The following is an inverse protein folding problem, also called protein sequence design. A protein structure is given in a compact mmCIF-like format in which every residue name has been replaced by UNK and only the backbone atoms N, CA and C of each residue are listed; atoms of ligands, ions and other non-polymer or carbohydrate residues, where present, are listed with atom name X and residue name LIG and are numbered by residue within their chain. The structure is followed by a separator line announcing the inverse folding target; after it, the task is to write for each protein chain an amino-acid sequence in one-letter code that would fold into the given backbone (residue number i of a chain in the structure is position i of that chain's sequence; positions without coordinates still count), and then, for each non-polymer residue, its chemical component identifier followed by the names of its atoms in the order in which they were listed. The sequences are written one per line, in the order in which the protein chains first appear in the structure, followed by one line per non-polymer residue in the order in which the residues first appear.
data_IF_021909113846
#
_entry.id   IF_021909113846
#
_cell.length_a   1.000
_cell.length_b   1.000
_cell.length_c   1.000
_cell.angle_alpha   90.00
_cell.angle_beta   90.00
_cell.angle_gamma   90.00
#
_symmetry.space_group_name_H-M   'P 1'
#
loop_
_entity.id
_entity.type
_entity.pdbx_description
1 polymer ?
#
# COMPACT_ATOMS: atom_id res chain seq x y z
N UNK A 1 -8.80 12.28 64.68
CA UNK A 1 -8.96 13.13 63.63
C UNK A 1 -8.05 13.58 62.41
N UNK A 2 -8.03 12.86 61.55
CA UNK A 2 -6.73 12.69 60.32
C UNK A 2 -7.48 11.83 59.50
N UNK A 3 -8.57 12.41 58.87
CA UNK A 3 -9.48 11.54 57.61
C UNK A 3 -9.55 11.96 56.21
N UNK A 4 -8.62 13.44 56.52
CA UNK A 4 -8.52 14.19 55.43
C UNK A 4 -7.48 14.34 53.98
N UNK A 5 -6.55 13.66 54.38
CA UNK A 5 -5.10 13.48 53.43
C UNK A 5 -5.19 12.24 52.42
N UNK A 6 -6.03 11.60 52.76
CA UNK A 6 -6.84 10.38 51.72
C UNK A 6 -7.43 10.49 50.53
N UNK A 7 -8.21 11.64 50.58
CA UNK A 7 -9.46 12.38 49.98
C UNK A 7 -8.62 13.17 48.73
N UNK A 8 -7.59 13.67 48.75
CA UNK A 8 -7.03 14.50 47.84
C UNK A 8 -5.86 13.69 46.90
N UNK A 9 -5.31 12.54 47.09
CA UNK A 9 -4.56 11.86 46.42
C UNK A 9 -5.51 11.46 45.24
N UNK A 10 -6.42 10.47 46.07
CA UNK A 10 -7.60 9.66 45.11
C UNK A 10 -8.09 10.48 44.17
N UNK A 11 -7.98 12.18 44.06
CA UNK A 11 -8.71 12.58 43.00
C UNK A 11 -7.80 13.37 41.82
N UNK A 12 -6.77 12.95 42.24
CA UNK A 12 -5.80 13.28 41.08
C UNK A 12 -5.28 12.27 40.27
N UNK A 13 -5.52 10.68 40.71
CA UNK A 13 -4.98 9.67 40.09
C UNK A 13 -6.19 9.17 39.43
N UNK A 14 -7.05 9.93 39.84
CA UNK A 14 -8.59 9.23 39.00
C UNK A 14 -8.50 10.64 37.65
N UNK A 15 -8.49 11.76 38.11
CA UNK A 15 -8.20 12.72 36.48
C UNK A 15 -6.88 12.66 35.56
N UNK A 16 -5.84 11.80 36.41
CA UNK A 16 -4.77 11.29 35.24
C UNK A 16 -5.03 9.79 34.44
N UNK A 17 -5.89 8.96 35.07
CA UNK A 17 -6.52 8.28 34.69
C UNK A 17 -7.46 8.37 33.69
N UNK A 18 -8.38 8.89 33.36
CA UNK A 18 -8.89 9.79 32.68
C UNK A 18 -8.60 10.90 31.03
N UNK A 19 -7.42 11.55 31.53
CA UNK A 19 -6.66 11.90 30.75
C UNK A 19 -6.02 11.27 29.67
N UNK A 20 -5.75 9.31 30.39
CA UNK A 20 -4.45 8.84 29.55
C UNK A 20 -5.80 7.84 28.52
N UNK A 21 -7.21 8.08 29.41
CA UNK A 21 -8.09 7.02 28.77
C UNK A 21 -8.81 8.02 27.36
N UNK A 22 -8.64 9.38 27.45
CA UNK A 22 -8.64 10.33 26.60
C UNK A 22 -7.97 10.17 25.49
N UNK A 23 -6.33 10.22 25.89
CA UNK A 23 -5.54 10.18 25.19
C UNK A 23 -5.48 9.12 24.14
N UNK A 24 -5.66 7.84 24.54
CA UNK A 24 -5.68 6.89 23.73
C UNK A 24 -7.03 6.53 22.70
N UNK A 25 -8.13 6.88 23.11
CA UNK A 25 -9.35 6.92 22.34
C UNK A 25 -8.97 7.93 21.03
N UNK A 26 -8.61 9.15 21.25
CA UNK A 26 -8.25 9.99 20.29
C UNK A 26 -7.04 9.36 19.58
N UNK A 27 -6.02 8.40 19.80
CA UNK A 27 -5.06 7.77 19.08
C UNK A 27 -5.59 6.80 18.03
N UNK A 28 -6.27 6.27 18.63
CA UNK A 28 -7.41 5.07 17.98
C UNK A 28 -8.16 5.70 17.11
N UNK A 29 -8.80 6.82 17.69
CA UNK A 29 -9.85 6.96 16.72
C UNK A 29 -8.92 7.70 15.38
N UNK A 30 -7.55 8.48 15.60
CA UNK A 30 -6.60 9.16 14.64
C UNK A 30 -6.00 7.98 13.60
N UNK A 31 -5.23 6.93 14.42
CA UNK A 31 -5.16 5.26 13.59
C UNK A 31 -5.91 4.56 13.24
N UNK A 32 -7.27 4.14 13.16
CA UNK A 32 -8.87 3.59 12.37
C UNK A 32 -8.26 4.27 11.54
N UNK A 33 -8.30 5.31 11.20
CA UNK A 33 -8.70 6.44 9.91
C UNK A 33 -10.33 6.37 9.56
N UNK A 34 -11.27 5.99 11.04
CA UNK A 34 -13.03 6.41 11.16
C UNK A 34 -13.19 7.93 10.52
N UNK A 35 -12.59 8.65 11.48
CA UNK A 35 -12.70 9.81 11.61
C UNK A 35 -12.71 11.10 10.44
N UNK A 36 -11.53 10.09 9.20
CA UNK A 36 -11.14 10.51 7.50
C UNK A 36 -12.13 9.88 7.08
N UNK A 37 -12.88 8.50 7.15
CA UNK A 37 -13.60 8.31 6.55
C UNK A 37 -14.96 9.07 6.86
N UNK A 38 -15.55 9.63 8.13
CA UNK A 38 -16.64 10.09 8.45
C UNK A 38 -16.60 11.83 7.89
N UNK A 39 -15.21 12.52 7.63
CA UNK A 39 -15.23 13.57 6.95
C UNK A 39 -15.28 13.01 5.24
N UNK A 40 -15.05 12.34 4.68
CA UNK A 40 -15.00 11.76 3.84
C UNK A 40 -16.80 11.88 3.16
N UNK A 41 -17.45 11.72 3.93
CA UNK A 41 -18.54 11.02 3.90
C UNK A 41 -19.40 12.63 4.09
N UNK A 42 -19.33 13.39 5.16
CA UNK A 42 -19.77 14.35 5.40
C UNK A 42 -19.85 15.62 3.88
N UNK A 43 -18.29 15.71 3.25
CA UNK A 43 -18.30 16.09 2.13
C UNK A 43 -19.24 15.75 0.87
N UNK A 44 -19.14 14.52 1.03
CA UNK A 44 -19.69 13.87 -0.45
C UNK A 44 -21.19 13.78 -0.15
N UNK A 45 -22.29 14.01 1.17
CA UNK A 45 -23.14 14.89 1.37
C UNK A 45 -23.40 16.43 1.50
N UNK A 46 -22.64 17.04 1.60
CA UNK A 46 -22.76 18.75 0.95
C UNK A 46 -22.53 18.53 -0.49
N UNK A 47 -22.02 17.79 -1.39
CA UNK A 47 -21.45 18.31 -2.52
C UNK A 47 -22.76 17.20 -3.43
N UNK A 48 -22.92 16.24 -2.89
CA UNK A 48 -24.55 15.54 -3.64
C UNK A 48 -25.41 15.50 -2.97
N UNK A 49 -25.38 16.64 -2.04
CA UNK A 49 -26.98 16.51 -1.53
C UNK A 49 -27.14 15.05 -0.62
N UNK A 50 -28.38 15.33 -0.12
CA UNK A 50 -28.80 14.38 1.31
C UNK A 50 -29.48 13.58 0.09
N UNK A 51 -29.23 11.88 0.50
CA UNK A 51 -29.69 10.54 -0.72
C UNK A 51 -30.92 10.64 -0.54
N UNK A 52 -31.75 10.37 -1.59
CA UNK A 52 -33.22 9.67 -1.16
C UNK A 52 -33.06 8.37 -0.63
N UNK A 53 -33.62 7.81 0.12
CA UNK A 53 -33.57 6.75 0.46
C UNK A 53 -32.79 5.79 1.78
N UNK A 54 -32.57 5.02 2.20
CA UNK A 54 -31.98 4.68 3.81
C UNK A 54 -30.86 5.74 3.78
N UNK A 55 -30.29 6.18 4.22
CA UNK A 55 -29.06 6.70 5.11
C UNK A 55 -27.84 5.75 5.35
N UNK A 56 -28.30 5.18 6.00
CA UNK A 56 -27.35 4.00 6.45
C UNK A 56 -26.87 3.35 5.36
N UNK A 57 -27.72 2.69 4.78
CA UNK A 57 -27.21 1.98 3.23
C UNK A 57 -26.06 2.94 2.66
N UNK A 58 -26.32 4.36 2.06
CA UNK A 58 -25.75 5.27 0.91
C UNK A 58 -24.46 6.10 2.28
N UNK A 59 -24.47 5.68 3.70
CA UNK A 59 -23.55 5.78 5.01
C UNK A 59 -22.53 4.48 4.38
N UNK A 60 -22.97 3.25 4.55
CA UNK A 60 -21.59 2.41 4.48
C UNK A 60 -21.33 2.05 3.12
N UNK A 61 -21.81 2.34 2.12
CA UNK A 61 -21.66 2.31 0.69
C UNK A 61 -20.23 3.28 0.91
N UNK A 62 -20.60 4.72 0.96
CA UNK A 62 -19.64 6.07 0.85
C UNK A 62 -18.66 5.23 1.71
N UNK A 63 -18.75 4.90 3.13
CA UNK A 63 -17.30 4.47 3.73
C UNK A 63 -16.71 3.55 3.32
N UNK A 64 -16.98 2.23 2.79
CA UNK A 64 -16.57 0.93 1.82
C UNK A 64 -15.72 1.80 0.41
N UNK A 65 -16.66 2.64 -0.05
CA UNK A 65 -15.90 3.58 -1.34
C UNK A 65 -14.39 4.51 -1.01
N UNK A 66 -14.36 4.90 0.52
CA UNK A 66 -13.53 5.37 1.35
C UNK A 66 -12.33 4.64 1.34
N UNK A 67 -12.45 3.30 2.25
CA UNK A 67 -11.68 2.68 2.28
C UNK A 67 -11.05 2.14 1.52
N UNK A 68 -11.45 1.16 0.02
CA UNK A 68 -10.94 1.22 -0.86
C UNK A 68 -9.76 2.31 -1.78
N UNK A 69 -10.32 2.98 -1.55
CA UNK A 69 -10.00 4.23 -2.38
C UNK A 69 -8.51 4.40 -1.06
N UNK A 70 -9.01 4.36 0.19
CA UNK A 70 -7.35 4.56 0.81
C UNK A 70 -6.38 3.42 0.52
N UNK A 71 -6.89 2.08 0.74
CA UNK A 71 -5.85 1.04 0.51
C UNK A 71 -4.90 0.63 -0.81
N UNK A 72 -5.90 1.61 -1.73
CA UNK A 72 -5.37 1.45 -3.28
C UNK A 72 -4.56 2.30 -2.89
N UNK A 73 -4.25 3.59 -2.47
CA UNK A 73 -3.57 5.09 -2.41
C UNK A 73 -2.30 4.37 -1.43
N UNK A 74 -2.23 3.83 -0.40
CA UNK A 74 -1.81 3.10 0.27
C UNK A 74 -0.87 2.27 -0.11
N UNK A 75 -1.14 0.98 -1.17
CA UNK A 75 -0.44 0.49 -2.06
C UNK A 75 0.12 1.18 -2.98
N UNK A 76 -0.13 1.95 -3.59
CA UNK A 76 0.62 2.66 -4.74
C UNK A 76 1.91 3.68 -3.69
N UNK A 77 1.49 4.54 -2.70
CA UNK A 77 2.41 4.98 -2.04
C UNK A 77 3.64 4.00 -1.45
N UNK A 78 3.01 2.89 -0.84
CA UNK A 78 4.41 1.81 -0.58
C UNK A 78 4.70 1.33 -1.89
N UNK A 79 4.60 1.51 -2.92
CA UNK A 79 4.89 0.44 -4.54
C UNK A 79 6.54 1.77 -4.71
N UNK A 80 5.59 3.04 -5.18
CA UNK A 80 6.70 3.81 -5.21
C UNK A 80 7.81 4.05 -4.18
N UNK A 81 7.61 4.13 -2.84
CA UNK A 81 8.35 4.36 -1.87
C UNK A 81 9.63 2.63 -2.09
N UNK A 82 9.18 1.65 -2.10
CA UNK A 82 9.95 0.58 -2.62
C UNK A 82 11.05 0.47 -4.16
N UNK A 83 10.46 1.16 -4.87
CA UNK A 83 10.82 1.44 -5.62
C UNK A 83 12.15 2.58 -6.17
N UNK A 84 11.81 3.96 -5.07
CA UNK A 84 12.98 5.17 -4.94
C UNK A 84 13.91 4.31 -3.95
N UNK A 85 13.55 3.20 -2.71
CA UNK A 85 14.51 2.82 -1.84
C UNK A 85 15.27 1.99 -2.48
N UNK A 86 15.09 1.04 -3.62
CA UNK A 86 15.46 0.08 -4.73
C UNK A 86 16.88 0.81 -5.39
N UNK A 87 16.07 1.93 -6.60
CA UNK A 87 17.46 2.63 -6.72
C UNK A 87 18.26 3.53 -6.01
N UNK A 88 18.05 4.09 -4.84
CA UNK A 88 19.02 4.47 -3.95
C UNK A 88 19.78 3.76 -3.81
N UNK A 89 19.80 2.25 -3.46
CA UNK A 89 20.35 1.18 -2.97
C UNK A 89 21.67 0.71 -4.05
N UNK A 90 20.77 0.54 -5.55
CA UNK A 90 21.60 0.29 -6.38
C UNK A 90 22.58 1.53 -6.74
N UNK A 91 22.22 2.45 -6.74
CA UNK A 91 23.47 3.43 -6.93
C UNK A 91 24.48 3.67 -5.82
N UNK A 92 24.30 2.97 -4.38
CA UNK A 92 25.35 2.91 -4.08
C UNK A 92 26.18 1.93 -3.89
N UNK A 93 25.60 1.16 -4.27
CA UNK A 93 26.22 0.00 -4.77
C UNK A 93 27.16 0.09 -5.79
N UNK A 94 26.70 0.97 -6.65
CA UNK A 94 27.43 1.23 -7.98
C UNK A 94 28.43 2.31 -7.89
N UNK A 95 28.42 2.94 -6.76
CA UNK A 95 29.09 3.77 -6.44
C UNK A 95 30.43 3.15 -5.43
N UNK A 96 30.30 1.92 -4.57
CA UNK A 96 31.03 1.10 -3.69
C UNK A 96 31.55 0.52 -5.26
N UNK A 97 31.49 -0.13 -6.06
CA UNK A 97 32.22 -0.65 -6.88
C UNK A 97 32.80 -0.08 -7.88
N UNK A 98 33.05 1.48 -7.86
CA UNK A 98 33.80 1.98 -8.55
C UNK A 98 34.54 2.77 -7.73
N UNK A 99 35.00 3.00 -6.50
CA UNK A 99 35.73 3.43 -5.52
C UNK A 99 36.98 2.18 -5.79
N UNK A 100 36.34 0.47 -5.57
CA UNK A 100 37.07 -0.41 -5.57
C UNK A 100 38.06 -0.36 -6.73
N UNK A 101 37.81 0.30 -7.54
CA UNK A 101 38.35 0.05 -8.90
C UNK A 101 39.98 0.93 -8.81
N UNK A 102 39.82 2.00 -8.07
CA UNK A 102 40.70 3.19 -8.32
C UNK A 102 41.97 2.47 -7.38
N UNK A 103 41.85 2.20 -6.58
CA UNK A 103 42.61 1.48 -5.11
C UNK A 103 43.64 0.68 -5.78
N UNK A 104 43.22 -0.06 -6.87
CA UNK A 104 43.83 -1.31 -7.47
C UNK A 104 45.20 -1.19 -8.51
N UNK A 105 45.54 0.42 -8.96
CA UNK A 105 46.81 0.62 -9.46
C UNK A 105 47.77 1.58 -8.80
N UNK A 106 48.10 0.48 -7.74
CA UNK A 106 49.93 0.55 -7.45
C UNK A 106 50.75 -0.40 -7.71
N UNK A 107 51.70 -0.16 -8.56
CA UNK A 107 52.47 -0.52 -9.29
C UNK A 107 52.46 -2.25 -9.41
N UNK A 108 52.41 -3.20 -9.96
CA UNK A 108 53.66 -4.32 -10.46
C UNK A 108 54.79 -4.16 -10.63
N UNK A 109 55.41 -4.18 -9.14
CA UNK A 109 57.16 -4.41 -9.53
C UNK A 109 57.65 -5.86 -9.96
N UNK A 110 57.37 -5.45 -11.10
CA UNK A 110 58.09 -7.16 -11.90
C UNK A 110 59.46 -7.65 -11.45
N UNK A 111 58.52 -9.18 -10.67
CA UNK A 111 59.77 -9.81 -10.12
C UNK A 111 59.65 -11.65 -11.09
N UNK A 112 61.39 -11.45 -12.27
CA UNK A 112 61.37 -12.61 -12.86
C UNK A 112 61.63 -13.51 -11.82
N UNK A 113 60.41 -14.34 -12.24
CA UNK A 113 60.87 -16.00 -12.48
C UNK A 113 60.22 -16.84 -13.70
N UNK A 114 61.07 -17.87 -14.18
CA UNK A 114 60.52 -18.83 -15.14
C UNK A 114 59.81 -19.49 -14.49
N UNK A 115 59.29 -20.55 -15.79
CA UNK A 115 58.61 -21.75 -16.00
C UNK A 115 57.77 -22.50 -14.96
N UNK A 116 56.09 -22.93 -15.73
CA UNK A 116 56.34 -24.11 -15.97
C UNK A 116 55.14 -24.50 -16.87
N UNK A 117 55.06 -25.25 -17.98
CA UNK A 117 53.89 -26.03 -18.57
C UNK A 117 52.27 -25.89 -18.32
N UNK A 118 52.22 -25.71 -19.66
CA UNK A 118 50.74 -26.45 -20.26
C UNK A 118 50.43 -27.32 -19.92
N UNK A 119 49.32 -28.44 -20.30
CA UNK A 119 47.76 -27.50 -20.66
C UNK A 119 46.45 -28.06 -20.38
N UNK A 120 45.39 -27.73 -21.09
CA UNK A 120 44.51 -28.64 -21.68
C UNK A 120 42.55 -28.41 -21.22
N UNK A 121 42.15 -27.56 -22.40
CA UNK A 121 40.80 -27.78 -22.42
C UNK A 121 39.97 -27.78 -21.77
N UNK A 122 38.55 -26.95 -22.85
CA UNK A 122 37.55 -26.64 -22.39
C UNK A 122 36.07 -26.16 -22.53
N UNK A 123 35.83 -26.17 -23.87
CA UNK A 123 34.48 -25.67 -25.16
C UNK A 123 33.61 -25.52 -23.92
N UNK A 124 32.81 -24.27 -23.86
CA UNK A 124 31.47 -24.60 -24.85
C UNK A 124 30.64 -23.29 -24.53
N UNK A 125 30.17 -22.60 -26.04
CA UNK A 125 28.59 -21.84 -25.82
C UNK A 125 27.68 -22.45 -25.20
N UNK A 126 26.81 -21.65 -24.80
CA UNK A 126 25.15 -21.25 -25.03
C UNK A 126 24.68 -20.43 -24.24
N UNK A 127 24.40 -19.19 -25.09
CA UNK A 127 23.29 -18.94 -25.73
C UNK A 127 22.01 -19.26 -25.41
N UNK A 128 21.27 -18.34 -24.92
CA UNK A 128 19.28 -17.90 -25.35
C UNK A 128 18.67 -18.30 -23.98
N UNK A 129 17.90 -17.33 -23.73
CA UNK A 129 16.48 -17.27 -23.92
C UNK A 129 15.58 -16.73 -22.46
N UNK A 130 15.15 -15.87 -22.13
CA UNK A 130 13.75 -15.32 -21.79
C UNK A 130 13.23 -15.90 -23.12
N UNK A 131 11.62 -15.97 -23.07
CA UNK A 131 10.90 -15.01 -22.18
C UNK A 131 9.99 -16.43 -21.79
N UNK A 132 8.86 -15.36 -21.28
CA UNK A 132 7.11 -15.60 -21.40
C UNK A 132 6.63 -14.83 -19.83
N UNK A 133 5.80 -14.16 -19.69
CA UNK A 133 4.90 -13.60 -19.95
C UNK A 133 3.70 -14.78 -20.42
N UNK A 134 2.73 -14.68 -19.29
CA UNK A 134 1.03 -15.57 -19.75
C UNK A 134 0.65 -14.35 -18.75
N UNK A 135 -0.45 -13.56 -19.70
CA UNK A 135 -1.86 -12.94 -19.48
C UNK A 135 -2.68 -14.24 -20.12
N UNK A 136 -3.64 -14.44 -18.88
CA UNK A 136 -4.43 -14.98 -19.86
C UNK A 136 -5.91 -14.61 -19.12
N UNK A 137 -6.85 -13.55 -19.37
CA UNK A 137 -8.35 -13.43 -19.47
C UNK A 137 -9.07 -14.34 -19.58
N UNK A 138 -10.12 -14.56 -19.17
CA UNK A 138 -11.52 -15.17 -19.46
C UNK A 138 -12.50 -14.37 -19.61
N UNK A 139 -12.71 -13.89 -20.69
CA UNK A 139 -14.27 -13.91 -20.70
C UNK A 139 -15.43 -14.87 -21.15
N UNK A 140 -16.43 -15.35 -20.26
CA UNK A 140 -17.01 -15.80 -20.53
C UNK A 140 -18.62 -15.37 -20.38
N UNK A 141 -19.09 -15.06 -22.06
CA UNK A 141 -20.37 -14.82 -22.27
C UNK A 141 -21.34 -15.49 -22.23
N UNK A 142 -22.47 -15.61 -21.42
CA UNK A 142 -23.77 -16.32 -21.72
C UNK A 142 -25.18 -14.93 -22.10
N UNK A 143 -25.34 -15.22 -23.24
CA UNK A 143 -26.14 -15.19 -23.45
C UNK A 143 -27.47 -15.94 -23.54
N UNK A 144 -28.68 -15.16 -22.93
CA UNK A 144 -30.01 -15.78 -22.99
C UNK A 144 -31.18 -14.97 -22.72
N UNK A 145 -31.52 -14.58 -24.12
CA UNK A 145 -32.63 -14.70 -25.38
C UNK A 145 -33.53 -14.01 -24.37
N UNK A 146 -34.88 -13.15 -24.76
CA UNK A 146 -35.39 -12.55 -24.94
C UNK A 146 -36.82 -13.10 -24.98
N UNK A 147 -37.81 -12.54 -24.70
CA UNK A 147 -39.31 -13.08 -24.54
C UNK A 147 -39.89 -11.32 -24.10
N UNK A 148 -40.12 -10.57 -25.00
CA UNK A 148 -41.24 -10.63 -26.56
C UNK A 148 -42.85 -10.77 -25.26
N UNK A 149 -43.76 -10.24 -26.28
CA UNK A 149 -45.23 -10.16 -26.09
C UNK A 149 -45.58 -9.62 -24.69
N UNK A 150 -46.98 -8.64 -24.42
CA UNK A 150 -47.53 -8.21 -25.43
C UNK A 150 -47.99 -6.61 -24.66
N UNK A 151 -48.21 -5.44 -26.22
CA UNK A 151 -48.97 -4.76 -26.06
C UNK A 151 -50.40 -4.95 -25.88
N UNK A 152 -51.33 -4.61 -25.63
CA UNK A 152 -52.28 -3.43 -26.18
C UNK A 152 -53.03 -2.09 -25.96
N UNK A 153 -52.82 -1.14 -26.70
CA UNK A 153 -54.06 -0.25 -26.45
C UNK A 153 -55.11 -0.18 -26.68
N UNK A 154 -55.78 0.12 -25.92
CA UNK A 154 -57.39 0.70 -26.04
C UNK A 154 -58.76 0.59 -25.06
N UNK A 155 -59.11 1.79 -24.72
CA UNK A 155 -60.51 2.06 -25.11
C UNK A 155 -61.04 3.43 -24.01
N UNK A 156 -61.13 4.26 -25.28
CA UNK A 156 -61.98 5.47 -24.86
C UNK A 156 -63.28 5.31 -23.78
N UNK A 157 -63.55 5.96 -22.98
CA UNK A 157 -64.34 6.92 -22.60
C UNK A 157 -64.63 8.36 -22.68
#
# INVERSE_FOLDING_TARGET
MDDTLDKQQGNQEQNNEEKHILEQKQQILNNSGVLAAYEYFLRRLCKDGFPSGNVYEYAAQAVLKYEKKKQAEQFRQQTMAKSLAELQLNERLKAQLQASKIDGKADPKNDKNEKNKSPQKGNKDQKEKNPQDKNQGKNDKKDTKAQDKTDPKQKKK
#
